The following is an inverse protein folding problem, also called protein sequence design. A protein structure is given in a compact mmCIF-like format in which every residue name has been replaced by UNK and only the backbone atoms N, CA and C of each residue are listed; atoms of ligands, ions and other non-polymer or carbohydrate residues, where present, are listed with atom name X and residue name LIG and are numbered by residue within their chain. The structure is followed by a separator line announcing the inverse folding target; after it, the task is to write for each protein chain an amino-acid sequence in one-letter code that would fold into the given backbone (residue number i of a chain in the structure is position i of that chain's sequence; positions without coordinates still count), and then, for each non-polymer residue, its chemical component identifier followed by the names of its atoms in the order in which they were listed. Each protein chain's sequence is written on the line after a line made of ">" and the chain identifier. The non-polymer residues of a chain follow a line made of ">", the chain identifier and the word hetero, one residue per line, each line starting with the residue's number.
data_IF_356200927083
#
_entry.id   IF_356200927083
#
_cell.length_a   1.000
_cell.length_b   1.000
_cell.length_c   1.000
_cell.angle_alpha   90.00
_cell.angle_beta   90.00
_cell.angle_gamma   90.00
#
_symmetry.space_group_name_H-M   'P 1'
#
loop_
_entity.id
_entity.type
_entity.pdbx_description
1 polymer ?
#
# COMPACT_ATOMS: atom_id res chain seq x y z
N UNK A 1 11.30 -0.96 6.72
CA UNK A 1 11.43 -2.31 6.52
C UNK A 1 12.26 -2.59 5.25
N UNK A 2 12.86 -1.95 4.21
CA UNK A 2 13.31 -1.94 3.22
C UNK A 2 14.59 -2.77 3.48
N UNK A 3 15.38 -2.39 4.78
CA UNK A 3 16.73 -3.00 6.01
C UNK A 3 16.61 -3.92 6.39
N UNK A 4 17.86 -5.12 6.43
CA UNK A 4 17.90 -5.96 7.40
C UNK A 4 17.60 -5.81 8.50
N UNK A 5 18.48 -4.39 9.25
CA UNK A 5 17.83 -4.07 10.57
C UNK A 5 16.08 -3.78 10.63
N UNK A 6 15.59 -3.13 9.98
CA UNK A 6 14.13 -2.66 9.34
C UNK A 6 13.32 -4.12 10.09
N UNK A 7 13.60 -5.27 9.45
CA UNK A 7 13.55 -6.49 9.34
C UNK A 7 12.99 -7.52 10.74
N UNK A 8 15.07 -6.85 11.52
CA UNK A 8 14.88 -7.58 12.99
C UNK A 8 14.01 -7.03 13.67
N UNK A 9 13.54 -5.96 13.32
CA UNK A 9 12.74 -4.74 15.05
C UNK A 9 11.30 -5.08 14.58
N UNK A 10 11.40 -5.39 13.24
CA UNK A 10 9.69 -5.70 12.95
C UNK A 10 9.53 -7.34 14.07
N UNK A 11 10.41 -8.41 13.77
CA UNK A 11 10.55 -9.33 14.09
C UNK A 11 10.56 -9.41 15.84
N UNK A 12 11.29 -7.89 16.60
CA UNK A 12 11.51 -7.93 17.57
C UNK A 12 10.03 -7.55 18.42
N UNK A 13 9.33 -6.58 17.33
CA UNK A 13 7.75 -6.00 17.94
C UNK A 13 6.88 -7.20 17.83
N UNK A 14 6.93 -8.28 16.91
CA UNK A 14 6.24 -9.42 16.67
C UNK A 14 6.76 -10.32 18.10
N UNK A 15 7.70 -10.54 18.95
CA UNK A 15 8.03 -11.00 20.03
C UNK A 15 7.37 -10.46 21.05
N UNK A 16 7.74 -9.01 21.16
CA UNK A 16 7.09 -7.94 22.46
C UNK A 16 5.56 -8.48 22.24
N UNK A 17 4.55 -8.30 20.83
CA UNK A 17 3.25 -8.63 21.58
C UNK A 17 3.10 -9.97 21.67
N UNK A 18 3.59 -11.03 21.85
CA UNK A 18 3.65 -12.40 21.96
C UNK A 18 2.96 -13.19 20.84
N UNK A 19 2.99 -12.68 19.73
CA UNK A 19 2.48 -13.15 18.60
C UNK A 19 3.47 -14.27 18.02
N UNK A 20 2.91 -15.54 17.77
CA UNK A 20 3.82 -16.76 17.36
C UNK A 20 4.08 -16.36 16.00
N UNK A 21 5.31 -16.37 15.42
CA UNK A 21 5.85 -16.77 14.19
C UNK A 21 4.65 -17.36 12.93
N UNK A 22 4.30 -18.65 13.40
CA UNK A 22 3.56 -19.20 12.82
C UNK A 22 2.80 -18.75 12.37
N UNK A 23 1.57 -18.13 13.39
CA UNK A 23 0.31 -17.20 13.39
C UNK A 23 0.57 -15.75 12.44
N UNK A 24 1.73 -15.35 12.77
CA UNK A 24 2.08 -14.14 11.64
C UNK A 24 1.86 -14.27 10.44
N UNK A 25 2.11 -15.92 10.09
CA UNK A 25 2.71 -16.22 8.26
C UNK A 25 1.20 -16.52 7.84
N UNK A 26 0.21 -16.58 8.56
CA UNK A 26 -0.69 -17.57 7.91
C UNK A 26 -2.26 -15.92 8.01
N UNK A 27 -3.15 -16.37 6.97
CA UNK A 27 -4.27 -15.52 6.98
C UNK A 27 -4.89 -14.91 8.61
N UNK A 28 -5.11 -13.88 8.51
CA UNK A 28 -6.00 -13.34 9.74
C UNK A 28 -7.01 -14.19 10.14
N UNK A 29 -7.57 -14.42 9.29
CA UNK A 29 -9.18 -15.53 9.53
C UNK A 29 -8.83 -16.94 10.02
N UNK A 30 -7.54 -17.22 9.88
CA UNK A 30 -7.56 -18.87 10.20
C UNK A 30 -6.57 -18.48 11.66
N UNK A 31 -6.07 -17.32 12.02
CA UNK A 31 -5.68 -17.20 13.53
C UNK A 31 -6.53 -17.87 14.65
N UNK A 32 -6.13 -18.14 15.47
CA UNK A 32 -6.77 -18.56 16.70
C UNK A 32 -7.62 -17.52 17.55
N UNK A 33 -8.95 -17.96 17.83
CA UNK A 33 -9.79 -17.00 18.30
C UNK A 33 -9.15 -15.96 19.11
N UNK A 34 -8.74 -16.77 20.12
CA UNK A 34 -8.62 -16.24 21.25
C UNK A 34 -7.30 -14.49 21.43
N UNK A 35 -6.62 -14.88 20.57
CA UNK A 35 -5.56 -14.31 20.12
C UNK A 35 -6.27 -12.95 18.93
N UNK A 36 -6.89 -13.37 17.69
CA UNK A 36 -8.05 -12.11 17.04
C UNK A 36 -8.25 -11.36 17.83
N UNK A 37 -9.19 -11.83 19.22
CA UNK A 37 -9.80 -11.34 20.19
C UNK A 37 -8.81 -10.23 20.53
N UNK A 38 -7.84 -10.45 21.02
CA UNK A 38 -6.77 -9.68 21.68
C UNK A 38 -5.63 -8.89 21.22
N UNK A 39 -5.98 -8.86 19.42
CA UNK A 39 -4.89 -8.30 18.86
C UNK A 39 -5.47 -7.05 18.48
N UNK A 40 -6.35 -6.65 18.60
CA UNK A 40 -6.61 -5.08 18.43
C UNK A 40 -5.24 -4.36 19.92
N UNK A 41 -5.84 -4.93 21.00
CA UNK A 41 -5.49 -4.22 22.38
C UNK A 41 -3.74 -4.73 22.33
N UNK A 42 -3.38 -5.31 21.86
CA UNK A 42 -1.93 -5.90 21.51
C UNK A 42 -1.18 -4.73 20.66
N UNK A 43 -1.70 -4.42 19.70
CA UNK A 43 -1.48 -3.60 18.64
C UNK A 43 -1.64 -2.28 19.44
N UNK A 44 -2.67 -1.57 19.63
CA UNK A 44 -2.45 -0.33 20.70
C UNK A 44 -1.34 -0.42 21.58
N UNK A 45 -1.37 -1.15 22.58
CA UNK A 45 -0.32 -1.19 23.17
C UNK A 45 1.21 -0.91 22.75
N UNK A 46 1.40 -1.21 21.58
CA UNK A 46 2.78 -1.60 20.66
C UNK A 46 2.84 -0.32 20.09
N UNK A 47 1.60 0.26 19.78
CA UNK A 47 1.59 1.83 18.71
C UNK A 47 1.81 2.50 19.74
N UNK A 48 1.59 2.50 21.08
CA UNK A 48 1.94 3.73 22.41
C UNK A 48 3.72 3.21 22.96
N UNK A 49 3.82 2.12 22.53
CA UNK A 49 5.34 1.96 23.42
C UNK A 49 6.36 2.00 22.38
N UNK A 50 6.06 2.37 21.06
CA UNK A 50 6.97 2.26 19.72
C UNK A 50 6.78 4.04 19.28
N UNK A 51 5.95 4.31 19.64
CA UNK A 51 5.82 6.20 18.91
C UNK A 51 5.52 5.62 17.47
N UNK A 52 4.05 4.33 17.46
CA UNK A 52 4.01 4.42 15.75
C UNK A 52 2.49 5.08 15.95
N UNK A 53 2.48 6.39 15.51
CA UNK A 53 1.72 7.35 14.90
C UNK A 53 0.37 6.71 14.26
N UNK A 54 -0.84 7.10 14.43
CA UNK A 54 -1.76 6.56 13.86
C UNK A 54 -2.01 5.23 13.17
N UNK A 55 -1.94 4.65 13.84
CA UNK A 55 -2.04 2.89 13.60
C UNK A 55 -3.08 2.16 13.86
N UNK A 56 -4.16 3.00 15.14
CA UNK A 56 -5.19 2.58 15.04
C UNK A 56 -5.97 4.06 14.48
N UNK A 57 -7.08 4.21 13.96
CA UNK A 57 -7.84 5.08 13.74
C UNK A 57 -9.63 5.09 13.56
N UNK A 58 -10.10 6.07 13.32
CA UNK A 58 -11.78 5.49 13.52
C UNK A 58 -12.15 5.45 12.23
N UNK A 59 -12.51 3.77 11.97
CA UNK A 59 -12.69 3.48 10.71
C UNK A 59 -14.62 2.65 10.94
N UNK A 60 -14.97 2.43 9.89
CA UNK A 60 -16.63 1.57 9.26
C UNK A 60 -16.11 0.28 8.93
N UNK A 61 -16.74 -0.64 9.97
CA UNK A 61 -17.30 -1.97 9.37
C UNK A 61 -18.22 -2.30 8.87
N UNK A 62 -18.16 -3.25 7.48
CA UNK A 62 -19.68 -3.37 7.12
C UNK A 62 -19.53 -5.32 7.17
N UNK A 63 -20.52 -5.54 7.83
CA UNK A 63 -21.05 -6.84 8.50
C UNK A 63 -22.39 -7.17 6.96
N UNK A 64 -21.97 -8.07 6.93
CA UNK A 64 -22.92 -8.74 5.50
C UNK A 64 -23.12 -10.71 5.84
N UNK A 65 -24.18 -11.33 6.45
CA UNK A 65 -24.56 -12.22 6.56
C UNK A 65 -23.22 -12.72 7.89
N UNK A 66 -23.17 -14.16 7.92
CA UNK A 66 -22.20 -14.66 8.88
C UNK A 66 -20.80 -14.97 8.60
N UNK A 67 -20.10 -14.66 7.40
CA UNK A 67 -18.90 -14.61 7.31
C UNK A 67 -18.47 -13.52 6.34
N UNK A 68 -18.99 -12.85 6.01
CA UNK A 68 -18.47 -11.57 5.52
C UNK A 68 -18.61 -10.25 6.11
N UNK A 69 -16.74 -10.04 6.83
CA UNK A 69 -16.42 -8.98 7.21
C UNK A 69 -15.71 -7.67 6.77
N UNK A 70 -16.20 -6.74 6.23
CA UNK A 70 -15.05 -5.97 5.04
C UNK A 70 -14.89 -4.74 5.87
N UNK A 71 -13.93 -4.22 6.04
CA UNK A 71 -13.45 -2.84 6.37
C UNK A 71 -13.79 -1.62 5.27
N UNK A 72 -14.09 -0.35 5.83
CA UNK A 72 -14.56 0.95 4.90
C UNK A 72 -13.00 1.05 4.42
N UNK A 73 -11.72 0.56 4.46
CA UNK A 73 -10.18 1.30 3.71
C UNK A 73 -10.43 -0.06 2.98
N UNK A 74 -10.67 -1.35 3.30
CA UNK A 74 -10.27 -2.59 2.16
C UNK A 74 -11.29 -2.17 1.08
N UNK A 75 -12.22 -1.41 1.01
CA UNK A 75 -13.33 -1.33 -0.09
C UNK A 75 -12.61 -0.41 -1.01
N UNK A 76 -12.38 1.14 -0.26
CA UNK A 76 -10.97 1.88 -0.62
C UNK A 76 -9.80 1.37 -1.80
N UNK A 77 -9.43 0.56 -1.58
CA UNK A 77 -8.54 0.30 -1.93
C UNK A 77 -8.62 -0.85 -2.63
N UNK A 78 -9.53 -1.90 -2.77
CA UNK A 78 -10.43 -2.56 -3.93
C UNK A 78 -10.49 -1.73 -4.73
N UNK A 79 -11.40 -0.65 -4.59
CA UNK A 79 -11.59 0.05 -5.99
C UNK A 79 -10.58 0.77 -6.69
N UNK A 80 -9.91 1.08 -5.79
CA UNK A 80 -8.81 1.92 -6.35
C UNK A 80 -8.04 0.81 -7.48
N UNK A 81 -8.10 -0.28 -7.23
CA UNK A 81 -7.15 -1.35 -7.54
C UNK A 81 -8.04 -1.59 -8.73
N UNK A 82 -9.64 -1.83 -9.19
CA UNK A 82 -10.24 -2.00 -9.82
C UNK A 82 -10.33 -1.09 -10.92
N UNK A 83 -10.01 0.25 -10.62
CA UNK A 83 -9.70 1.00 -11.88
C UNK A 83 -8.54 1.21 -12.36
N UNK A 84 -8.04 0.85 -11.50
CA UNK A 84 -6.07 0.71 -12.75
C UNK A 84 -6.07 -0.34 -13.45
N UNK A 85 -5.97 -0.28 -14.46
CA UNK A 85 -5.95 -1.50 -15.81
C UNK A 85 -4.82 -2.68 -15.52
N UNK A 86 -5.05 -3.70 -15.21
CA UNK A 86 -3.52 -4.21 -15.41
C UNK A 86 -3.49 -4.87 -16.65
N UNK A 87 -4.18 -5.14 -17.37
CA UNK A 87 -4.01 -5.47 -18.57
C UNK A 87 -4.52 -5.00 -19.78
N UNK A 88 -4.04 -5.54 -20.98
CA UNK A 88 -3.70 -4.69 -22.43
C UNK A 88 -5.27 -4.12 -22.87
N UNK A 89 -5.49 -4.97 -22.53
CA UNK A 89 -7.36 -5.25 -23.37
C UNK A 89 -8.47 -4.19 -22.90
N UNK A 90 -8.08 -4.02 -21.60
CA UNK A 90 -8.96 -3.51 -20.60
C UNK A 90 -9.37 -1.99 -20.73
N UNK A 91 -10.72 -1.90 -21.30
CA UNK A 91 -11.13 -0.34 -21.83
C UNK A 91 -11.11 0.47 -20.14
N UNK A 92 -10.81 1.70 -19.69
CA UNK A 92 -11.22 2.81 -18.84
C UNK A 92 -12.70 2.47 -18.33
N UNK A 93 -13.47 2.39 -19.33
CA UNK A 93 -15.12 2.31 -19.00
C UNK A 93 -15.07 0.96 -18.47
N UNK A 94 -14.32 -0.01 -18.62
CA UNK A 94 -15.27 -1.48 -18.35
C UNK A 94 -14.20 -1.30 -16.64
N UNK A 95 -13.52 -0.86 -16.37
CA UNK A 95 -12.50 -0.65 -15.10
C UNK A 95 -13.21 0.02 -14.25
N UNK A 96 -14.35 1.35 -15.10
CA UNK A 96 -15.15 1.99 -13.97
C UNK A 96 -16.20 1.39 -13.75
N UNK A 97 -16.98 0.71 -14.90
CA UNK A 97 -18.15 -0.23 -14.18
C UNK A 97 -17.80 -1.64 -13.36
N UNK A 98 -16.62 -1.96 -13.50
CA UNK A 98 -16.07 -3.00 -12.74
C UNK A 98 -16.30 -2.19 -10.97
N UNK A 99 -15.32 -1.53 -11.06
CA UNK A 99 -15.06 -0.43 -9.35
C UNK A 99 -16.69 -0.12 -8.77
N UNK A 100 -17.25 0.65 -9.82
CA UNK A 100 -18.79 1.03 -9.70
C UNK A 100 -19.58 -0.40 -8.83
N UNK A 101 -19.89 -1.63 -9.74
CA UNK A 101 -20.17 -3.21 -9.58
C UNK A 101 -19.54 -3.33 -8.08
N UNK A 102 -18.27 -2.94 -8.30
CA UNK A 102 -18.01 -3.64 -6.63
C UNK A 102 -18.54 -3.02 -5.38
N UNK A 103 -19.06 -1.96 -5.49
CA UNK A 103 -19.92 -1.05 -4.20
C UNK A 103 -21.11 -2.13 -4.31
N UNK A 104 -21.74 -3.05 -5.45
CA UNK A 104 -23.71 -2.99 -5.00
C UNK A 104 -23.03 -4.69 -4.19
N UNK A 105 -23.86 -4.69 -3.44
CA UNK A 105 -24.00 -5.89 -2.16
C UNK A 105 -24.50 -7.15 -3.15
N UNK A 106 -24.92 -7.00 -4.41
CA UNK A 106 -25.00 -8.23 -5.17
C UNK A 106 -23.54 -8.96 -6.07
N UNK A 107 -22.74 -8.48 -6.46
CA UNK A 107 -21.26 -8.48 -7.02
C UNK A 107 -19.85 -8.82 -6.10
N UNK A 108 -20.01 -9.18 -5.60
CA UNK A 108 -19.25 -9.78 -4.00
C UNK A 108 -17.98 -9.96 -4.92
N UNK A 109 -18.08 -11.07 -5.48
CA UNK A 109 -16.99 -11.97 -6.39
C UNK A 109 -16.40 -10.59 -7.54
N UNK A 110 -16.60 -9.65 -7.44
CA UNK A 110 -15.92 -8.40 -7.99
C UNK A 110 -15.24 -7.94 -7.03
N UNK A 111 -15.27 -7.54 -5.74
CA UNK A 111 -14.83 -6.71 -4.11
C UNK A 111 -13.47 -7.66 -3.98
N UNK A 112 -13.74 -8.67 -3.91
CA UNK A 112 -12.84 -9.88 -3.27
C UNK A 112 -11.61 -10.30 -4.42
N UNK A 113 -11.84 -10.17 -5.77
CA UNK A 113 -10.89 -10.08 -6.78
C UNK A 113 -9.96 -8.74 -6.25
N UNK A 114 -11.12 -7.58 -6.38
CA UNK A 114 -10.14 -5.89 -6.31
C UNK A 114 -9.57 -6.23 -5.03
N UNK A 115 -10.02 -6.89 -3.97
CA UNK A 115 -9.18 -6.80 -2.89
C UNK A 115 -7.49 -7.27 -3.32
N UNK A 116 -7.86 -8.89 -3.73
CA UNK A 116 -6.46 -9.02 -4.30
C UNK A 116 -5.45 -8.61 -5.40
N UNK A 117 -6.28 -7.47 -5.89
CA UNK A 117 -5.26 -6.56 -7.01
C UNK A 117 -5.17 -5.53 -6.27
N UNK A 118 -5.48 -5.27 -5.21
CA UNK A 118 -5.05 -4.10 -4.60
C UNK A 118 -3.90 -4.89 -3.34
N UNK A 119 -4.14 -5.93 -2.82
CA UNK A 119 -2.30 -6.69 -2.40
C UNK A 119 -1.72 -6.43 -3.16
N UNK A 120 -1.69 -7.09 -4.66
CA UNK A 120 -0.81 -7.09 -5.79
C UNK A 120 0.19 -5.52 -5.80
N UNK A 121 -0.70 -4.54 -6.22
CA UNK A 121 -0.55 -3.22 -6.30
C UNK A 121 0.23 -2.51 -4.98
N UNK A 122 -0.09 -3.08 -3.89
CA UNK A 122 0.10 -2.12 -2.11
C UNK A 122 2.20 -3.08 -2.72
N UNK A 123 2.15 -4.41 -3.18
CA UNK A 123 3.72 -5.08 -3.17
C UNK A 123 4.44 -4.78 -4.30
N UNK A 124 3.88 -4.15 -5.28
CA UNK A 124 4.45 -3.59 -6.39
C UNK A 124 4.81 -2.23 -6.45
N UNK A 125 4.11 -1.25 -5.48
CA UNK A 125 5.00 -0.41 -5.08
C UNK A 125 5.55 -0.75 -3.54
N UNK A 126 5.43 -1.01 -2.90
CA UNK A 126 6.28 -1.32 -2.20
C UNK A 126 7.90 -1.62 -2.46
N UNK A 127 7.85 -2.46 -3.49
CA UNK A 127 9.02 -2.86 -4.44
C UNK A 127 9.70 -2.06 -5.14
N UNK A 128 8.92 -1.03 -5.85
CA UNK A 128 9.29 0.08 -6.50
C UNK A 128 10.03 1.07 -5.43
N UNK A 129 9.73 1.62 -4.43
CA UNK A 129 10.09 2.41 -3.11
C UNK A 129 11.25 1.99 -3.00
N UNK A 130 11.44 0.28 -2.45
CA UNK A 130 12.42 -0.54 -1.93
C UNK A 130 13.66 -0.12 -3.30
N UNK A 131 13.76 -0.23 -5.00
CA UNK A 131 14.51 -0.21 -5.50
C UNK A 131 15.03 1.25 -5.68
N UNK A 132 13.94 2.33 -5.66
CA UNK A 132 14.05 3.47 -5.62
C UNK A 132 14.98 4.37 -4.20
N UNK A 133 15.23 3.88 -2.85
CA UNK A 133 15.82 3.92 -1.97
C UNK A 133 17.10 3.27 -2.30
N UNK A 134 16.71 2.21 -2.27
CA UNK A 134 18.63 1.41 -2.58
C UNK A 134 19.09 1.28 -3.56
N UNK A 135 19.13 2.26 -5.07
CA UNK A 135 19.52 2.63 -5.82
C UNK A 135 19.72 4.29 -5.82
N UNK A 136 19.14 4.95 -4.64
CA UNK A 136 19.36 6.33 -4.24
C UNK A 136 19.01 7.26 -5.55
N UNK A 137 17.77 6.89 -6.11
CA UNK A 137 16.75 7.36 -7.19
C UNK A 137 15.87 8.51 -6.50
N UNK A 138 16.41 8.82 -4.91
CA UNK A 138 15.38 10.20 -5.01
C UNK A 138 16.29 10.95 -4.91
N UNK A 139 16.44 11.82 -5.29
CA UNK A 139 17.36 13.24 -5.58
C UNK A 139 17.07 14.79 -4.95
N UNK A 140 17.67 15.43 -4.20
CA UNK A 140 17.44 16.45 -3.66
C UNK A 140 17.89 17.48 -4.67
N UNK A 141 16.82 18.20 -5.16
CA UNK A 141 17.08 19.28 -6.27
C UNK A 141 17.22 20.74 -5.70
N UNK A 142 17.51 20.90 -3.89
CA UNK A 142 17.48 22.23 -3.59
C UNK A 142 16.00 22.25 -2.74
N UNK A 143 15.31 22.97 -3.39
CA UNK A 143 14.16 23.30 -3.06
C UNK A 143 12.78 22.11 -2.81
N UNK A 144 13.15 21.02 -3.07
CA UNK A 144 12.05 19.78 -3.67
C UNK A 144 13.06 19.05 -3.84
N UNK A 145 12.54 17.50 -3.58
CA UNK A 145 12.88 16.31 -3.81
C UNK A 145 12.37 15.63 -5.29
N UNK A 146 13.16 14.82 -5.98
CA UNK A 146 12.46 14.59 -7.44
C UNK A 146 12.45 12.91 -6.79
N UNK A 147 11.61 12.37 -8.25
CA UNK A 147 11.83 10.95 -8.61
C UNK A 147 11.32 10.79 -9.78
N UNK A 148 12.21 9.82 -11.03
CA UNK A 148 12.03 9.89 -11.94
C UNK A 148 12.00 7.91 -11.95
N UNK A 149 10.69 7.91 -12.37
CA UNK A 149 10.02 5.84 -13.02
C UNK A 149 10.76 5.95 -14.13
N UNK A 150 11.41 5.19 -14.71
CA UNK A 150 12.24 4.73 -15.97
C UNK A 150 11.40 3.86 -16.64
N UNK A 151 11.22 3.88 -18.12
CA UNK A 151 10.26 3.20 -18.87
C UNK A 151 10.46 1.91 -18.52
N UNK A 152 11.83 1.53 -18.30
CA UNK A 152 12.15 0.01 -18.25
C UNK A 152 11.62 -0.66 -16.88
N UNK A 153 10.94 0.38 -15.88
CA UNK A 153 10.62 -0.32 -14.62
C UNK A 153 10.03 -1.53 -14.85
N UNK A 154 9.84 -2.97 -14.45
CA UNK A 154 8.95 -3.48 -13.87
C UNK A 154 7.71 -3.22 -13.49
N UNK A 155 6.55 -3.57 -14.08
CA UNK A 155 5.16 -3.31 -13.76
C UNK A 155 5.13 -1.49 -13.84
N UNK A 156 5.79 -0.96 -15.08
CA UNK A 156 5.40 0.53 -15.37
C UNK A 156 4.54 0.86 -15.30
N UNK A 157 3.28 0.15 -16.09
CA UNK A 157 2.02 0.19 -16.26
C UNK A 157 0.90 0.73 -14.92
N UNK A 158 1.71 0.20 -13.64
CA UNK A 158 0.47 0.73 -12.27
C UNK A 158 1.00 2.10 -12.51
N UNK A 159 2.13 2.76 -12.53
CA UNK A 159 2.60 3.82 -12.62
C UNK A 159 2.37 4.98 -13.45
N UNK A 160 1.82 4.69 -14.86
CA UNK A 160 0.89 5.61 -15.04
C UNK A 160 -0.35 6.08 -15.04
N UNK A 161 -1.08 5.04 -13.96
CA UNK A 161 -2.20 6.03 -13.29
C UNK A 161 -1.72 7.14 -12.73
N UNK A 162 -2.20 8.28 -12.48
CA UNK A 162 -1.87 9.42 -11.24
C UNK A 162 -2.32 9.31 -9.84
N UNK A 163 -2.84 8.26 -9.24
CA UNK A 163 -3.65 7.83 -8.32
C UNK A 163 -2.53 6.21 -7.55
N UNK A 164 -1.86 5.66 -8.40
CA UNK A 164 -1.04 5.34 -8.13
C UNK A 164 0.38 5.68 -7.49
N UNK A 165 0.40 6.63 -8.88
CA UNK A 165 1.61 7.52 -8.91
C UNK A 165 1.71 8.50 -7.58
N UNK A 166 0.88 8.68 -6.74
CA UNK A 166 0.49 9.49 -5.91
C UNK A 166 0.99 8.61 -4.58
N UNK A 167 0.25 7.77 -4.95
CA UNK A 167 0.44 6.53 -3.17
C UNK A 167 1.87 6.44 -3.64
N UNK A 168 2.82 5.80 -4.53
CA UNK A 168 4.12 5.46 -4.54
C UNK A 168 5.11 6.74 -4.08
N UNK A 169 4.91 8.17 -4.20
CA UNK A 169 5.32 9.61 -3.89
C UNK A 169 4.88 9.44 -2.88
N UNK A 170 3.53 9.66 -2.00
CA UNK A 170 4.04 9.53 -0.69
C UNK A 170 4.56 8.81 -0.05
N UNK A 171 4.35 7.42 -0.32
CA UNK A 171 5.27 6.26 0.71
C UNK A 171 7.10 6.54 0.04
N UNK A 172 6.79 6.84 -0.74
CA UNK A 172 8.71 7.00 -1.19
C UNK A 172 9.02 8.35 -0.48
N UNK A 173 8.17 9.36 -0.31
CA UNK A 173 8.66 10.93 0.78
C UNK A 173 8.63 10.48 1.85
N UNK A 174 7.85 9.28 2.12
CA UNK A 174 7.37 9.18 3.46
C UNK A 174 8.61 8.19 4.36
N UNK A 175 9.26 7.35 3.47
CA UNK A 175 10.40 6.35 3.80
C UNK A 175 11.76 7.28 3.46
N UNK A 176 11.66 8.11 2.73
CA UNK A 176 12.71 9.12 2.61
C UNK A 176 13.17 9.74 3.68
N UNK A 177 11.86 10.79 3.97
CA UNK A 177 12.40 11.42 5.37
C UNK A 177 12.61 10.67 6.69
N UNK A 178 12.07 9.40 6.98
CA UNK A 178 12.50 8.53 7.53
C UNK A 178 13.75 8.10 8.05
N UNK A 179 14.40 8.22 6.80
CA UNK A 179 16.13 7.98 6.41
C UNK A 179 17.00 8.50 6.60
N UNK A 180 16.52 9.83 5.91
CA UNK A 180 17.64 11.01 5.63
C UNK A 180 17.39 12.22 7.02
N UNK A 181 18.28 12.98 6.99
CA UNK A 181 18.78 14.13 8.07
C UNK A 181 17.06 15.22 7.94
N UNK A 182 17.18 15.56 9.22
CA UNK A 182 16.07 16.34 9.71
C UNK A 182 15.93 17.80 8.81
N UNK A 183 16.41 18.48 8.05
CA UNK A 183 16.55 19.29 6.67
C UNK A 183 15.72 18.35 5.21
N UNK A 184 15.18 17.53 5.51
CA UNK A 184 14.65 17.12 4.09
C UNK A 184 13.40 16.75 4.87
N UNK A 185 13.33 16.66 5.90
CA UNK A 185 11.45 16.74 6.11
C UNK A 185 10.11 17.62 6.19
N UNK A 186 11.00 18.66 5.65
CA UNK A 186 10.25 19.96 5.05
C UNK A 186 10.00 20.13 3.60
N UNK A 187 10.62 18.94 2.87
CA UNK A 187 10.70 19.43 1.66
C UNK A 187 9.66 18.43 0.52
N UNK A 188 8.90 19.43 -0.32
CA UNK A 188 8.07 18.21 -1.11
C UNK A 188 8.30 17.45 -2.19
N UNK A 189 7.90 16.31 -3.02
CA UNK A 189 8.51 15.25 -3.73
C UNK A 189 7.86 15.72 -5.31
N UNK A 190 8.04 15.80 -5.68
CA UNK A 190 7.55 15.76 -7.00
C UNK A 190 8.05 13.87 -7.92
N UNK A 191 7.40 13.08 -8.36
CA UNK A 191 7.81 12.19 -9.13
C UNK A 191 6.89 12.33 -10.62
N UNK A 192 7.90 11.58 -11.36
CA UNK A 192 7.37 11.25 -13.01
C UNK A 192 7.21 9.93 -13.17
N UNK A 193 6.36 9.65 -14.10
CA UNK A 193 6.74 8.46 -14.69
C UNK A 193 5.55 8.71 -16.13
N UNK A 194 6.62 7.57 -16.75
CA UNK A 194 6.42 7.81 -18.54
C UNK A 194 4.70 7.02 -18.36
N UNK A 195 3.99 7.39 -19.62
CA UNK A 195 2.95 7.42 -20.25
C UNK A 195 3.47 5.99 -21.39
N UNK A 196 2.43 5.05 -21.07
CA UNK A 196 2.83 3.79 -21.81
C UNK A 196 1.83 3.94 -23.26
N UNK A 197 0.78 4.53 -23.14
CA UNK A 197 0.24 5.07 -24.31
C UNK A 197 1.02 6.15 -24.96
N UNK A 198 1.45 7.43 -24.54
CA UNK A 198 2.39 8.00 -25.29
C UNK A 198 3.81 8.33 -24.81
N UNK A 199 4.52 7.41 -25.83
CA UNK A 199 6.03 7.19 -25.10
C UNK A 199 6.83 8.64 -24.94
N UNK A 200 6.61 9.44 -25.46
CA UNK A 200 6.91 11.30 -25.84
C UNK A 200 6.36 11.90 -24.00
N UNK A 201 5.58 11.36 -23.40
CA UNK A 201 4.69 12.33 -22.38
C UNK A 201 4.65 11.29 -21.40
N UNK A 202 5.22 12.19 -19.90
CA UNK A 202 5.54 11.71 -18.96
C UNK A 202 4.72 12.80 -18.14
N UNK A 203 3.75 12.00 -16.57
CA UNK A 203 3.57 12.65 -16.07
C UNK A 203 4.06 12.81 -14.80
#
# INVERSE_FOLDING_TARGET
>A
LWTVRGEKRLQQLLAEMGLPLAESRQMFAAMDLSLRRQFHDMMHKMADSHQLDNVVFQSFTLHHGCRHRYQATDCVYAMAALFNPSDKEIKYNDCFRDALASLSRQHRTVLEEGIERAKRLLMVIYRQTYNALDMKQIISAGPFLYMVVQEGSLDARYYSEPTCLGMLAYIALRSYVATARKKAAGLPLVASAPIIASPDECI
#
